data_IF_454532806941
#
_entry.id   IF_454532806941
#
_cell.length_a   1.000
_cell.length_b   1.000
_cell.length_c   1.000
_cell.angle_alpha   90.00
_cell.angle_beta   90.00
_cell.angle_gamma   90.00
#
_symmetry.space_group_name_H-M   'P 1'
#
loop_
_entity.id
_entity.type
_entity.pdbx_description
1 polymer ?
#
# COMPACT_ATOMS: atom_id res chain seq x y z
N UNK A 1 7.70 6.54 -20.30
CA UNK A 1 7.02 6.10 -19.69
C UNK A 1 7.36 4.79 -19.54
N UNK A 2 7.58 3.55 -18.85
CA UNK A 2 7.10 2.09 -18.27
C UNK A 2 5.97 1.69 -19.33
N UNK A 3 5.70 0.58 -20.34
CA UNK A 3 4.71 -0.18 -20.31
C UNK A 3 3.42 -0.29 -19.83
N UNK A 4 3.84 -0.39 -18.47
CA UNK A 4 2.59 -0.99 -17.92
C UNK A 4 1.67 0.52 -17.30
N UNK A 5 2.64 1.38 -17.80
CA UNK A 5 1.78 2.88 -17.26
C UNK A 5 1.23 3.63 -18.41
N UNK A 6 1.10 3.21 -19.39
CA UNK A 6 0.18 3.44 -20.17
C UNK A 6 -0.74 3.15 -20.64
N UNK A 7 -1.29 2.74 -20.29
CA UNK A 7 -2.95 2.50 -20.14
C UNK A 7 -3.10 2.72 -18.52
N UNK A 8 -3.72 4.26 -18.32
CA UNK A 8 -4.27 4.28 -17.20
C UNK A 8 -5.95 4.67 -17.03
N UNK A 9 -6.28 4.16 -17.60
CA UNK A 9 -7.85 4.76 -18.24
C UNK A 9 -9.02 4.60 -16.36
N UNK A 10 -8.38 3.68 -15.87
CA UNK A 10 -9.56 3.40 -14.88
C UNK A 10 -8.00 3.64 -13.67
N UNK A 11 -7.95 4.20 -12.68
CA UNK A 11 -6.98 3.81 -11.35
C UNK A 11 -8.07 3.46 -10.05
N UNK A 12 -8.02 2.20 -9.84
CA UNK A 12 -8.73 2.61 -8.19
C UNK A 12 -8.27 3.27 -6.91
N UNK A 13 -8.47 3.56 -5.85
CA UNK A 13 -7.42 4.21 -5.02
C UNK A 13 -7.99 3.47 -3.42
N UNK A 14 -7.55 3.24 -2.30
CA UNK A 14 -7.52 3.08 -1.34
C UNK A 14 -6.45 2.56 -0.30
N UNK A 15 -6.82 2.19 1.08
CA UNK A 15 -5.85 1.87 2.11
C UNK A 15 -5.06 0.91 1.79
N UNK A 16 -4.36 0.94 2.87
CA UNK A 16 -3.19 -0.39 2.94
C UNK A 16 -3.82 -1.82 3.83
N UNK A 17 -5.14 -2.00 3.92
CA UNK A 17 -5.56 -3.36 4.82
C UNK A 17 -5.20 -4.00 3.97
N UNK A 18 -4.97 -5.03 4.50
CA UNK A 18 -4.62 -6.79 4.26
C UNK A 18 -5.88 -7.06 3.05
N UNK A 19 -7.08 -6.97 3.31
CA UNK A 19 -8.24 -7.32 2.54
C UNK A 19 -8.56 -6.57 1.10
N UNK A 20 -8.29 -5.45 1.61
CA UNK A 20 -8.39 -4.10 0.48
C UNK A 20 -7.74 -4.30 -0.46
N UNK A 21 -6.29 -4.12 0.15
CA UNK A 21 -5.18 -4.29 -0.94
C UNK A 21 -5.39 -5.15 -2.10
N UNK A 22 -5.96 -6.62 -2.20
CA UNK A 22 -5.99 -7.96 -2.62
C UNK A 22 -7.58 -7.33 -3.50
N UNK A 23 -8.32 -6.90 -2.72
CA UNK A 23 -9.66 -6.26 -3.77
C UNK A 23 -9.18 -5.44 -4.81
N UNK A 24 -8.61 -4.32 -4.59
CA UNK A 24 -8.62 -3.50 -5.04
C UNK A 24 -7.40 -3.75 -6.76
N UNK A 25 -6.18 -4.70 -6.14
CA UNK A 25 -5.38 -4.87 -7.22
C UNK A 25 -6.59 -6.65 -8.31
N UNK A 26 -7.18 -6.57 -7.41
CA UNK A 26 -8.16 -8.04 -8.58
C UNK A 26 -9.21 -6.41 -9.36
N UNK A 27 -10.00 -5.58 -8.88
CA UNK A 27 -10.65 -4.71 -9.05
C UNK A 27 -10.80 -4.76 -10.62
N UNK A 28 -9.92 -4.89 -11.58
CA UNK A 28 -10.30 -5.08 -12.84
C UNK A 28 -9.18 -3.21 -13.18
N UNK A 29 -9.29 -2.54 -12.57
CA UNK A 29 -8.61 -1.37 -13.00
C UNK A 29 -6.98 -1.47 -13.68
N UNK A 30 -6.53 -0.59 -14.00
CA UNK A 30 -5.18 -0.90 -14.62
C UNK A 30 -3.99 -0.04 -13.36
N UNK A 31 -4.08 0.38 -12.83
CA UNK A 31 -3.79 0.95 -11.43
C UNK A 31 -4.56 1.04 -10.19
N UNK A 32 -3.59 0.61 -9.04
CA UNK A 32 -4.03 0.42 -7.93
C UNK A 32 -3.34 1.76 -6.95
N UNK A 33 -3.86 2.91 -6.50
CA UNK A 33 -2.71 3.57 -5.57
C UNK A 33 -3.07 3.31 -3.87
N UNK A 34 -2.21 3.00 -3.39
CA UNK A 34 -2.43 2.47 -1.82
C UNK A 34 -1.60 2.95 -1.39
N UNK A 35 -2.92 3.20 -0.45
CA UNK A 35 -2.76 4.89 0.38
C UNK A 35 -2.62 5.07 1.65
N UNK A 36 -0.95 5.59 1.69
CA UNK A 36 -0.69 5.65 3.57
C UNK A 36 -1.24 7.05 3.96
N UNK A 37 -2.22 8.19 2.96
CA UNK A 37 -2.45 9.10 3.28
C UNK A 37 -4.39 9.28 3.44
N UNK A 38 -4.80 10.35 2.81
CA UNK A 38 -6.30 10.65 3.48
C UNK A 38 -6.96 9.29 3.32
N UNK A 39 -7.08 8.35 3.03
CA UNK A 39 -7.61 7.00 3.47
C UNK A 39 -6.97 6.22 4.29
N UNK A 40 -5.80 6.47 4.95
CA UNK A 40 -5.41 6.17 6.04
C UNK A 40 -5.09 6.40 7.07
N UNK A 41 -6.68 6.43 8.77
CA UNK A 41 -5.50 7.41 9.45
C UNK A 41 -4.24 6.65 10.14
N UNK A 42 -3.15 7.01 10.15
CA UNK A 42 -2.17 7.25 9.82
C UNK A 42 -1.41 6.46 12.11
N UNK A 43 -1.81 5.65 12.26
CA UNK A 43 -0.84 4.50 13.48
C UNK A 43 -0.17 3.54 13.22
N UNK A 44 0.59 3.99 13.81
CA UNK A 44 2.09 3.15 13.79
C UNK A 44 1.12 1.49 13.51
N UNK A 45 0.39 0.86 13.59
CA UNK A 45 0.21 -0.59 13.37
C UNK A 45 -0.53 -0.55 11.26
N UNK A 46 -1.30 0.62 11.22
CA UNK A 46 -1.74 0.77 10.04
C UNK A 46 -0.32 1.05 9.07
N UNK A 47 0.54 1.54 9.21
CA UNK A 47 1.41 1.75 8.14
C UNK A 47 2.43 1.04 8.20
N UNK A 48 3.06 0.44 9.80
CA UNK A 48 3.63 -1.16 9.17
C UNK A 48 2.87 -2.21 8.72
N UNK A 49 2.19 -2.41 9.30
CA UNK A 49 1.39 -3.74 8.63
C UNK A 49 0.80 -3.19 6.83
N UNK A 50 0.53 -2.09 6.75
CA UNK A 50 0.47 -1.40 4.95
C UNK A 50 1.61 -2.19 4.45
N UNK A 51 2.93 -1.73 4.72
CA UNK A 51 4.08 -1.86 4.02
C UNK A 51 3.86 -3.41 4.47
N UNK A 52 4.06 -4.20 5.18
CA UNK A 52 3.74 -5.41 4.48
C UNK A 52 2.94 -5.78 4.00
N UNK A 53 1.69 -5.47 3.83
CA UNK A 53 1.18 -5.73 3.19
C UNK A 53 1.46 -6.02 1.42
N UNK A 54 1.95 -4.31 1.20
CA UNK A 54 2.08 -3.95 0.11
C UNK A 54 3.64 -4.84 -0.78
N UNK A 55 4.56 -5.10 0.71
CA UNK A 55 5.66 -6.21 0.60
C UNK A 55 4.92 -7.74 0.03
N UNK A 56 4.06 -8.17 0.48
CA UNK A 56 3.95 -9.51 0.10
C UNK A 56 3.21 -9.43 -1.16
N UNK A 57 2.09 -8.59 -1.27
CA UNK A 57 1.61 -7.93 -2.64
C UNK A 57 2.48 -7.92 -3.70
N UNK A 58 3.49 -7.18 -3.55
CA UNK A 58 4.33 -7.51 -4.70
C UNK A 58 5.13 -9.20 -5.04
N UNK A 59 5.19 -10.06 -4.00
CA UNK A 59 5.91 -11.34 -4.65
C UNK A 59 4.77 -11.73 -4.45
N UNK A 60 3.35 -11.66 -5.02
CA UNK A 60 2.34 -12.86 -5.25
C UNK A 60 2.26 -13.38 -3.91
N UNK A 61 2.45 -13.39 -2.70
CA UNK A 61 2.06 -14.04 -1.18
C UNK A 61 0.87 -13.40 -0.29
N UNK A 62 0.41 -12.83 -0.82
CA UNK A 62 -0.37 -11.50 -0.16
C UNK A 62 -2.09 -12.46 -0.32
N UNK A 63 -2.09 -13.11 1.43
CA UNK A 63 -3.76 -14.06 1.17
C UNK A 63 -3.98 -13.48 2.45
N UNK A 64 -5.63 -13.35 2.59
CA UNK A 64 -6.57 -13.61 3.49
C UNK A 64 -7.63 -14.59 3.29
N UNK A 65 -7.93 -14.76 5.06
CA UNK A 65 -9.28 -15.69 5.76
C UNK A 65 -10.20 -14.47 6.06
N UNK A 66 -11.33 -14.26 5.58
CA UNK A 66 -12.14 -13.59 6.34
C UNK A 66 -12.54 -14.55 7.43
N UNK A 67 -12.46 -13.64 8.59
CA UNK A 67 -12.81 -14.50 10.07
C UNK A 67 -13.77 -15.43 10.29
N UNK A 68 -15.58 -14.30 9.46
CA UNK A 68 -16.64 -14.63 9.87
C UNK A 68 -16.96 -15.31 8.46
N UNK A 69 -16.57 -15.26 7.54
CA UNK A 69 -17.04 -16.07 6.37
C UNK A 69 -16.44 -17.35 5.85
N UNK A 70 -15.10 -17.19 6.32
CA UNK A 70 -14.26 -18.00 6.01
C UNK A 70 -13.68 -18.00 4.99
N UNK A 71 -14.00 -17.51 3.88
CA UNK A 71 -13.61 -16.95 2.71
C UNK A 71 -12.44 -16.66 2.17
N UNK A 72 -11.62 -17.14 1.52
CA UNK A 72 -10.08 -17.40 1.27
C UNK A 72 -9.92 -15.61 0.09
N UNK A 73 -9.12 -15.27 0.23
CA UNK A 73 -8.69 -14.04 -0.68
C UNK A 73 -7.06 -14.13 -1.08
N UNK A 74 -7.00 -14.25 -2.34
CA UNK A 74 -5.63 -14.16 -3.12
C UNK A 74 -5.31 -13.30 -4.59
N UNK A 75 -4.48 -12.77 -4.85
CA UNK A 75 -4.13 -12.38 -6.06
C UNK A 75 -4.64 -13.35 -7.25
N UNK A 76 -5.15 -12.46 -8.32
CA UNK A 76 -5.53 -13.09 -9.60
C UNK A 76 -4.22 -12.71 -10.20
N UNK A 77 -3.84 -13.71 -11.24
CA UNK A 77 -2.85 -13.54 -12.29
C UNK A 77 -2.10 -12.72 -12.92
N UNK A 78 -3.26 -11.30 -12.94
CA UNK A 78 -2.80 -10.36 -13.68
C UNK A 78 -3.64 -9.18 -12.55
N UNK A 79 -2.85 -8.88 -11.98
CA UNK A 79 -3.45 -7.80 -10.54
C UNK A 79 -3.05 -6.29 -11.15
N UNK A 80 -4.07 -5.60 -10.98
CA UNK A 80 -3.70 -4.12 -11.70
C UNK A 80 -2.42 -3.38 -11.20
N UNK A 81 -1.75 -2.52 -12.12
CA UNK A 81 -0.36 -2.20 -11.43
C UNK A 81 -0.48 -1.53 -10.12
N UNK A 82 0.80 -1.53 -8.92
CA UNK A 82 0.54 -0.82 -7.54
C UNK A 82 1.24 0.21 -7.74
N UNK A 83 0.42 1.79 -7.19
CA UNK A 83 1.31 2.42 -6.95
C UNK A 83 0.92 2.73 -5.69
N UNK A 84 1.81 3.85 -5.05
CA UNK A 84 1.86 4.16 -3.62
C UNK A 84 1.93 5.83 -3.63
N UNK A 85 0.71 6.13 -2.67
CA UNK A 85 1.11 7.56 -2.07
C UNK A 85 1.02 7.50 -0.58
N UNK A 86 2.80 8.05 -0.68
CA UNK A 86 2.73 8.54 0.83
C UNK A 86 2.19 9.71 1.43
N UNK A 87 2.43 9.80 3.04
CA UNK A 87 1.45 11.00 3.38
C UNK A 87 2.63 12.53 2.90
N UNK A 88 1.52 13.52 3.28
CA UNK A 88 2.31 15.07 2.85
C UNK A 88 3.32 15.43 3.03
N UNK A 89 4.01 16.51 2.96
CA UNK A 89 5.04 16.66 3.51
C UNK A 89 4.82 17.37 4.57
N UNK A 90 3.45 17.57 5.23
CA UNK A 90 3.45 18.45 6.53
C UNK A 90 3.08 17.15 7.72
N UNK A 91 2.84 16.03 7.49
CA UNK A 91 3.13 14.87 8.28
C UNK A 91 3.79 14.57 8.77
N UNK A 92 4.79 14.15 10.32
CA UNK A 92 5.54 14.17 10.85
C UNK A 92 5.18 12.48 11.36
N UNK A 93 6.12 11.15 11.29
CA UNK A 93 6.28 10.14 11.82
C UNK A 93 6.73 10.20 13.05
N UNK A 94 5.70 9.75 14.13
CA UNK A 94 5.96 10.50 15.64
C UNK A 94 6.43 9.67 16.30
N UNK A 95 6.88 7.98 15.59
CA UNK A 95 7.34 7.16 16.21
C UNK A 95 8.77 6.81 16.09
N UNK A 96 8.98 7.16 14.79
CA UNK A 96 11.03 7.14 14.63
C UNK A 96 10.88 8.43 14.53
N UNK A 97 12.08 8.87 15.09
CA UNK A 97 12.99 10.10 15.63
C UNK A 97 14.87 9.88 14.85
N UNK A 98 15.25 10.99 14.35
CA UNK A 98 16.54 11.42 14.24
C UNK A 98 16.91 12.81 14.60
N UNK A 99 17.94 12.47 15.60
CA UNK A 99 18.47 13.51 16.43
C UNK A 99 17.11 14.04 17.65
N UNK A 100 16.37 13.23 18.55
CA UNK A 100 14.77 13.40 19.02
C UNK A 100 13.69 14.22 18.37
N UNK A 101 14.32 14.27 16.45
CA UNK A 101 13.26 15.11 16.02
C UNK A 101 11.99 13.87 15.46
N UNK A 102 10.75 13.96 15.29
CA UNK A 102 10.10 13.08 14.23
C UNK A 102 10.73 13.07 12.83
N UNK A 103 10.68 11.93 12.27
CA UNK A 103 10.88 12.05 10.83
C UNK A 103 10.00 12.32 9.85
N UNK A 104 9.97 12.69 8.81
CA UNK A 104 9.04 13.01 8.04
C UNK A 104 8.26 11.65 7.65
N UNK A 105 6.97 11.96 7.56
CA UNK A 105 5.99 11.03 7.03
C UNK A 105 6.17 10.22 5.40
N UNK A 106 6.52 11.51 4.71
CA UNK A 106 7.30 11.35 3.63
C UNK A 106 8.08 10.34 3.17
N UNK A 107 8.91 11.00 4.09
CA UNK A 107 9.88 10.03 3.44
C UNK A 107 10.01 8.50 3.95
N UNK A 108 9.88 8.62 5.13
CA UNK A 108 9.26 7.11 6.35
C UNK A 108 8.63 5.89 4.94
N UNK A 109 6.91 6.47 4.74
CA UNK A 109 6.65 5.64 4.20
C UNK A 109 7.41 5.27 2.22
N UNK A 110 8.02 6.69 2.14
CA UNK A 110 8.67 5.98 0.35
C UNK A 110 9.94 5.28 0.72
N UNK A 111 10.72 5.52 1.58
CA UNK A 111 12.06 5.03 1.95
C UNK A 111 11.66 3.15 2.55
N UNK A 112 10.93 3.11 3.47
CA UNK A 112 10.38 1.98 3.79
C UNK A 112 9.65 0.88 2.44
N UNK A 113 8.85 1.69 1.83
CA UNK A 113 8.16 0.60 0.25
C UNK A 113 9.41 0.33 -0.68
N UNK A 114 10.05 1.77 -1.23
CA UNK A 114 11.26 1.37 -1.72
C UNK A 114 12.75 0.54 -1.79
N UNK A 115 12.87 0.31 -1.08
CA UNK A 115 14.11 0.00 0.32
C UNK A 115 13.26 -1.96 0.13
N UNK A 116 12.77 -1.69 0.51
CA UNK A 116 11.80 -3.65 0.36
C UNK A 116 11.22 -3.92 -1.04
N UNK A 117 11.43 -2.87 -2.01
CA UNK A 117 10.20 -3.43 -3.34
C UNK A 117 11.07 -3.29 -4.38
N UNK A 118 12.28 -2.46 -4.49
CA UNK A 118 12.59 -1.84 -5.96
C UNK A 118 13.33 -2.70 -6.61
#
# INVERSE_FOLDING_TARGET
TPKDLQDRRVEITGPCDRKMVINALNSGAKTYMADFEDSTTPTWRNLIEGQKNLFDAIRGEISYQDPQTRKQYELNSKPAVLMVRPRGWHLPELHVKVDSEPMSGSIFDFDVYVFNNA
#
